data_IF_420759253445
#
_entry.id   IF_420759253445
#
_cell.length_a   1.000
_cell.length_b   1.000
_cell.length_c   1.000
_cell.angle_alpha   90.00
_cell.angle_beta   90.00
_cell.angle_gamma   90.00
#
_symmetry.space_group_name_H-M   'P 1'
#
loop_
_entity.id
_entity.type
_entity.pdbx_description
1 polymer ?
#
# COMPACT_ATOMS: atom_id res chain seq x y z
N UNK A 1 -18.12 22.30 -2.41
CA UNK A 1 -16.88 20.87 -0.93
C UNK A 1 -17.61 19.60 -1.86
N UNK A 2 -16.68 18.99 -2.76
CA UNK A 2 -17.12 17.71 -3.22
C UNK A 2 -15.26 17.51 -3.63
N UNK A 3 -14.69 17.08 -2.57
CA UNK A 3 -13.54 16.29 -2.84
C UNK A 3 -12.65 15.55 -4.46
N UNK A 4 -11.94 15.50 -4.50
CA UNK A 4 -10.57 15.01 -4.47
C UNK A 4 -10.49 14.03 -5.48
N UNK A 5 -10.37 13.97 -6.76
CA UNK A 5 -10.55 12.86 -7.72
C UNK A 5 -9.09 12.04 -8.19
N UNK A 6 -8.41 11.67 -6.67
CA UNK A 6 -7.50 11.49 -7.23
C UNK A 6 -7.23 9.76 -6.55
N UNK A 7 -8.52 9.54 -6.64
CA UNK A 7 -8.75 8.22 -5.99
C UNK A 7 -8.80 7.13 -7.66
N UNK A 8 -7.90 7.16 -7.50
CA UNK A 8 -7.17 5.34 -8.58
C UNK A 8 -5.77 5.56 -8.84
N UNK A 9 -5.04 6.86 -9.50
CA UNK A 9 -3.67 6.22 -9.85
C UNK A 9 -2.62 6.13 -8.87
N UNK A 10 -2.84 6.03 -7.43
CA UNK A 10 -1.72 5.71 -6.69
C UNK A 10 -1.72 4.05 -6.03
N UNK A 11 -2.28 3.42 -6.68
CA UNK A 11 -2.53 2.26 -6.26
C UNK A 11 -2.65 1.35 -7.54
N UNK A 12 -3.04 1.73 -8.51
CA UNK A 12 -3.08 1.16 -9.73
C UNK A 12 -1.82 1.12 -10.57
N UNK A 13 -0.75 1.79 -10.52
CA UNK A 13 0.53 1.82 -11.02
C UNK A 13 1.87 1.20 -10.83
N UNK A 14 1.85 1.34 -9.24
CA UNK A 14 2.82 0.88 -7.92
C UNK A 14 3.49 -0.53 -8.25
N UNK A 15 3.40 -1.23 -9.30
CA UNK A 15 3.86 -3.13 -9.16
C UNK A 15 4.91 -3.04 -8.51
N UNK A 16 6.11 -1.64 -7.87
CA UNK A 16 7.34 -1.92 -7.22
C UNK A 16 7.14 -1.53 -5.71
N UNK A 17 7.46 -2.71 -5.03
CA UNK A 17 7.37 -2.21 -3.57
C UNK A 17 8.33 -0.81 -3.57
N UNK A 18 7.77 0.01 -2.40
CA UNK A 18 8.58 1.34 -1.81
C UNK A 18 9.40 1.06 -0.79
N UNK A 19 10.77 1.14 -1.49
CA UNK A 19 12.21 0.33 -0.76
C UNK A 19 12.53 1.37 0.60
N UNK A 20 11.42 2.59 0.91
CA UNK A 20 11.66 3.43 1.97
C UNK A 20 10.43 3.34 2.97
N UNK A 21 10.44 3.47 4.06
CA UNK A 21 9.60 3.30 4.98
C UNK A 21 8.58 4.35 4.73
N UNK A 22 9.54 5.56 4.19
CA UNK A 22 8.44 7.10 4.43
C UNK A 22 7.15 7.09 3.28
N UNK A 23 7.83 5.70 2.11
CA UNK A 23 7.09 5.79 0.82
C UNK A 23 6.03 4.97 1.31
N UNK A 24 6.24 3.87 1.65
CA UNK A 24 5.21 2.84 2.16
C UNK A 24 4.21 3.13 3.53
N UNK A 25 4.39 4.46 4.41
CA UNK A 25 3.45 4.94 5.12
C UNK A 25 2.97 6.09 4.72
N UNK A 26 2.99 6.66 3.51
CA UNK A 26 2.51 7.31 2.61
C UNK A 26 1.54 6.86 2.12
N UNK A 27 1.43 5.75 1.25
CA UNK A 27 0.91 4.55 0.72
C UNK A 27 -0.01 4.26 1.56
N UNK A 28 0.18 3.93 3.25
CA UNK A 28 -0.73 3.11 4.05
C UNK A 28 -1.97 4.22 4.35
N UNK A 29 -1.13 5.60 4.45
CA UNK A 29 -1.88 6.53 5.02
C UNK A 29 -3.24 6.70 3.62
N UNK A 30 -2.68 7.13 2.54
CA UNK A 30 -3.71 6.99 1.57
C UNK A 30 -5.12 5.20 1.00
N UNK A 31 -4.23 4.53 1.18
CA UNK A 31 -5.42 3.70 1.70
C UNK A 31 -6.20 3.57 2.31
N UNK A 32 -5.83 3.66 4.31
CA UNK A 32 -6.85 4.34 4.79
C UNK A 32 -8.00 5.35 4.91
N UNK A 33 -7.53 6.48 4.33
CA UNK A 33 -8.60 7.43 3.58
C UNK A 33 -9.30 6.82 2.91
N UNK A 34 -9.25 5.68 1.61
CA UNK A 34 -9.85 5.38 1.02
C UNK A 34 -10.43 4.09 1.12
N UNK A 35 -10.57 3.48 2.41
CA UNK A 35 -10.91 2.44 3.46
C UNK A 35 -10.64 1.29 2.90
N UNK A 36 -9.49 1.18 2.10
CA UNK A 36 -8.91 -0.18 1.63
C UNK A 36 -8.71 -1.14 2.22
N UNK A 37 -9.19 -2.52 2.55
CA UNK A 37 -9.20 -3.84 3.25
C UNK A 37 -7.69 -4.34 3.60
N UNK A 38 -6.60 -3.89 2.33
CA UNK A 38 -5.32 -4.13 2.28
C UNK A 38 -4.46 -3.01 3.32
N UNK A 39 -5.37 -1.89 3.65
CA UNK A 39 -4.38 -1.12 4.50
C UNK A 39 -3.59 -1.96 5.54
N UNK A 40 -4.01 -3.12 6.44
CA UNK A 40 -3.60 -3.51 7.77
C UNK A 40 -1.89 -3.94 7.15
N UNK A 41 -1.95 -4.62 5.80
CA UNK A 41 -0.81 -4.99 5.26
C UNK A 41 0.01 -4.09 4.96
N UNK A 42 -0.35 -2.88 4.31
CA UNK A 42 0.62 -2.20 4.09
C UNK A 42 1.17 -1.47 4.86
N UNK A 43 0.94 -1.17 6.36
CA UNK A 43 1.54 -0.89 7.34
C UNK A 43 2.39 -1.73 8.09
N UNK A 44 1.98 -3.06 7.85
CA UNK A 44 2.81 -4.22 8.28
C UNK A 44 4.14 -4.32 7.94
N UNK A 45 4.09 -3.58 6.14
CA UNK A 45 5.12 -3.60 5.37
C UNK A 45 5.97 -2.33 5.64
N UNK A 46 5.81 -1.30 5.77
CA UNK A 46 5.96 0.33 6.04
C UNK A 46 6.63 0.02 7.52
N UNK A 47 6.10 -0.85 8.77
CA UNK A 47 6.78 -1.38 9.65
C UNK A 47 7.69 -1.99 9.49
N UNK A 48 8.22 -3.09 8.90
CA UNK A 48 9.02 -4.05 8.56
C UNK A 48 10.67 -3.13 7.83
N UNK A 49 9.93 -2.88 7.17
CA UNK A 49 11.32 -1.33 6.64
C UNK A 49 11.59 -0.74 7.81
N UNK A 50 10.82 -0.13 8.33
CA UNK A 50 11.13 0.70 9.76
C UNK A 50 12.61 0.15 10.60
N UNK A 51 11.75 -1.73 10.89
CA UNK A 51 12.79 -2.70 11.12
C UNK A 51 14.12 -2.72 10.40
N UNK A 52 14.05 -2.84 9.10
CA UNK A 52 15.27 -3.09 8.59
C UNK A 52 15.82 -1.80 7.63
N UNK A 53 16.09 -0.99 7.86
CA UNK A 53 16.24 -0.05 6.60
C UNK A 53 17.71 0.06 5.63
N UNK A 54 18.00 -1.05 5.95
CA UNK A 54 19.40 -1.85 4.99
C UNK A 54 18.78 -2.41 4.17
N UNK A 55 17.66 -3.33 4.20
CA UNK A 55 17.24 -4.42 3.20
C UNK A 55 16.07 -4.36 3.26
N UNK A 56 14.65 -3.82 2.02
CA UNK A 56 13.54 -3.76 1.83
C UNK A 56 13.29 -5.40 1.24
N UNK A 57 14.64 -6.34 1.19
CA UNK A 57 14.38 -7.32 0.77
C UNK A 57 13.82 -8.38 1.48
N UNK A 58 14.03 -8.09 2.56
CA UNK A 58 13.80 -9.08 4.68
C UNK A 58 12.12 -8.70 4.52
N UNK A 59 11.78 -7.60 3.60
CA UNK A 59 10.42 -7.28 3.89
C UNK A 59 9.08 -7.85 2.72
N UNK A 60 10.49 -8.17 1.22
CA UNK A 60 9.38 -8.68 0.60
C UNK A 60 8.25 -9.82 0.76
N UNK A 61 8.07 -10.19 1.69
CA UNK A 61 7.05 -11.34 2.19
C UNK A 61 5.47 -10.20 2.13
N UNK A 62 5.93 -9.32 3.02
CA UNK A 62 4.69 -8.71 3.57
C UNK A 62 4.33 -7.45 2.77
N UNK A 63 4.88 -7.32 1.66
CA UNK A 63 4.74 -6.55 0.26
C UNK A 63 3.69 -7.59 -0.72
N UNK A 64 4.58 -9.15 -0.99
CA UNK A 64 3.43 -9.82 -1.59
C UNK A 64 2.29 -10.02 -0.81
N UNK A 65 2.15 -9.97 0.17
CA UNK A 65 0.73 -10.34 1.09
C UNK A 65 0.10 -8.76 0.54
N UNK A 66 0.46 -8.26 0.51
CA UNK A 66 -0.51 -6.68 0.29
C UNK A 66 -0.92 -6.79 -1.47
N UNK A 67 0.48 -6.99 -1.87
CA UNK A 67 0.21 -7.12 -3.38
C UNK A 67 -1.11 -8.30 -3.61
N UNK A 68 -1.39 -9.76 -2.51
CA UNK A 68 -2.20 -10.69 -3.28
C UNK A 68 -3.59 -9.75 -2.16
N UNK A 69 -3.40 -8.84 -1.51
CA UNK A 69 -4.96 -8.93 -0.98
C UNK A 69 -5.41 -7.46 -2.14
N UNK A 70 -4.97 -6.96 -2.75
CA UNK A 70 -5.23 -5.93 -3.87
C UNK A 70 -5.83 -6.91 -4.86
N UNK A 71 -5.16 -7.87 -5.13
CA UNK A 71 -5.82 -9.38 -6.69
C UNK A 71 -6.90 -9.65 -5.84
N UNK A 72 -7.38 -9.85 -4.62
CA UNK A 72 -8.07 -10.51 -3.74
C UNK A 72 -9.39 -9.40 -3.88
N UNK A 73 -8.89 -8.36 -3.30
CA UNK A 73 -9.96 -7.01 -2.92
C UNK A 73 -9.35 -6.21 -4.25
N UNK A 74 -9.83 -6.26 -5.71
CA UNK A 74 -9.78 -5.73 -6.78
C UNK A 74 -10.50 -4.20 -6.64
N UNK A 75 -10.13 -3.20 -6.21
CA UNK A 75 -10.95 -1.77 -5.82
C UNK A 75 -12.20 -1.79 -6.99
N UNK A 76 -12.90 -2.48 -6.56
CA UNK A 76 -14.54 -2.38 -7.65
C UNK A 76 -14.51 -1.14 -8.10
N UNK A 77 -14.42 -0.43 -9.47
CA UNK A 77 -15.15 0.85 -10.07
C UNK A 77 -16.29 0.78 -9.69
N UNK A 78 -17.39 1.69 -8.81
CA UNK A 78 -18.85 1.88 -8.80
C UNK A 78 -19.23 1.17 -9.64
N UNK A 79 -20.45 0.68 -9.66
CA UNK A 79 -21.06 0.46 -10.93
C UNK A 79 -22.21 1.80 -10.89
#
# INVERSE_FOLDING_TARGET
>A
MLGHGISNYLYGHSNQAPTQPAEAQQLAQAAQQEGHVCTPQLVGYSKCLEANPESADSCKWAWDYFTQCQREHPMQPPQ
#
